data_IF_900266549274
#
_entry.id   IF_900266549274
#
_cell.length_a   1.000
_cell.length_b   1.000
_cell.length_c   1.000
_cell.angle_alpha   90.00
_cell.angle_beta   90.00
_cell.angle_gamma   90.00
#
_symmetry.space_group_name_H-M   'P 1'
#
loop_
_entity.id
_entity.type
_entity.pdbx_description
1 polymer ?
#
# COMPACT_ATOMS: atom_id res chain seq x y z
N UNK A 1 -4.57 -28.92 13.80
CA UNK A 1 -5.53 -27.49 13.46
C UNK A 1 -4.13 -26.52 13.11
N UNK A 2 -4.38 -25.54 12.36
CA UNK A 2 -3.63 -24.64 12.19
C UNK A 2 -4.01 -22.92 12.68
N UNK A 3 -3.87 -22.53 14.14
CA UNK A 3 -4.60 -21.10 14.26
C UNK A 3 -4.50 -20.26 13.38
N UNK A 4 -5.22 -19.97 12.40
CA UNK A 4 -5.49 -18.96 11.36
C UNK A 4 -6.14 -17.51 12.32
N UNK A 5 -4.34 -16.80 12.95
CA UNK A 5 -4.39 -15.80 13.43
C UNK A 5 -4.88 -14.62 12.76
N UNK A 6 -6.70 -14.49 12.64
CA UNK A 6 -7.27 -13.61 12.25
C UNK A 6 -6.74 -12.52 12.72
N UNK A 7 -5.64 -11.51 11.80
CA UNK A 7 -4.94 -10.53 11.87
C UNK A 7 -5.89 -9.28 12.26
N UNK A 8 -5.60 -9.02 13.55
CA UNK A 8 -7.15 -7.69 13.99
C UNK A 8 -5.83 -6.66 13.18
N UNK A 9 -6.61 -5.62 11.95
CA UNK A 9 -5.84 -4.58 11.39
C UNK A 9 -5.36 -3.82 12.72
N UNK A 10 -4.06 -3.80 13.08
CA UNK A 10 -3.36 -3.20 14.33
C UNK A 10 -3.74 -1.44 13.38
N UNK A 11 -3.91 -0.89 14.29
CA UNK A 11 -4.31 0.61 14.29
C UNK A 11 -3.38 1.35 13.52
N UNK A 12 -3.45 1.92 12.16
CA UNK A 12 -2.58 2.32 11.30
C UNK A 12 -1.78 3.08 12.17
N UNK A 13 -0.64 2.97 11.90
CA UNK A 13 0.98 4.01 12.67
C UNK A 13 1.23 4.82 11.54
N UNK A 14 0.19 5.81 11.94
CA UNK A 14 0.70 7.22 10.39
C UNK A 14 1.42 7.62 11.32
N UNK A 15 2.12 7.70 12.39
CA UNK A 15 3.27 8.33 13.08
C UNK A 15 4.44 8.07 12.60
N UNK A 16 4.97 6.49 12.09
CA UNK A 16 5.94 6.26 11.99
C UNK A 16 6.11 5.69 10.44
N UNK A 17 4.91 5.58 9.47
CA UNK A 17 4.77 4.95 8.06
C UNK A 17 4.05 6.34 7.42
N UNK A 18 4.20 6.02 6.34
CA UNK A 18 3.65 6.48 4.86
C UNK A 18 2.50 5.55 4.61
N UNK A 19 0.88 5.89 4.33
CA UNK A 19 0.16 4.44 3.84
C UNK A 19 -0.09 5.10 2.18
N UNK A 20 -0.04 3.69 1.15
CA UNK A 20 0.06 4.15 -0.15
C UNK A 20 -1.32 3.31 -0.21
N UNK A 21 -2.13 3.60 -1.14
CA UNK A 21 -3.12 2.89 -1.73
C UNK A 21 -2.72 2.69 -3.30
N UNK A 22 -2.21 1.82 -3.65
CA UNK A 22 -2.12 1.18 -5.29
C UNK A 22 -3.46 0.83 -5.99
N UNK A 23 -4.33 1.89 -6.63
CA UNK A 23 -5.29 1.18 -7.14
C UNK A 23 -4.59 0.27 -8.94
N UNK A 24 -4.99 -0.64 -8.88
CA UNK A 24 -4.68 -1.77 -9.89
C UNK A 24 -5.84 -1.49 -11.26
N UNK A 25 -5.13 -1.49 -12.35
CA UNK A 25 -5.69 -1.89 -13.79
C UNK A 25 -6.44 -3.61 -13.50
N UNK A 26 -7.84 -3.11 -13.38
CA UNK A 26 -8.75 -4.33 -13.08
C UNK A 26 -8.69 -5.29 -14.57
N UNK A 27 -8.73 -4.87 -15.37
CA UNK A 27 -9.42 -4.94 -16.99
C UNK A 27 -7.83 -5.76 -17.51
N UNK A 28 -6.66 -5.30 -16.62
CA UNK A 28 -5.64 -5.91 -17.22
C UNK A 28 -4.49 -6.41 -16.14
N UNK A 29 -4.80 -7.40 -16.49
CA UNK A 29 -3.61 -8.05 -15.39
C UNK A 29 -2.44 -8.76 -15.79
N UNK A 30 -1.16 -7.98 -15.61
CA UNK A 30 0.35 -8.64 -16.22
C UNK A 30 0.40 -9.09 -15.25
N UNK A 31 1.45 -10.45 -15.80
CA UNK A 31 2.03 -11.50 -15.45
C UNK A 31 3.74 -11.20 -15.05
N UNK A 32 4.57 -10.79 -14.13
CA UNK A 32 3.78 -11.00 -12.73
C UNK A 32 2.62 -10.23 -12.29
N UNK A 33 1.33 -10.34 -11.31
CA UNK A 33 0.89 -8.94 -10.75
C UNK A 33 0.88 -8.28 -10.38
N UNK A 34 0.69 -7.12 -10.24
CA UNK A 34 1.03 -5.31 -9.26
C UNK A 34 1.80 -5.69 -8.17
N UNK A 35 0.30 -6.27 -7.57
CA UNK A 35 0.54 -7.20 -5.76
C UNK A 35 1.49 -7.89 -5.51
N UNK A 36 1.72 -8.57 -6.38
CA UNK A 36 2.90 -10.09 -6.59
C UNK A 36 4.45 -8.90 -7.19
N UNK A 37 4.56 -8.20 -7.78
CA UNK A 37 5.85 -7.15 -8.12
C UNK A 37 5.95 -6.32 -6.59
N UNK A 38 5.25 -5.66 -5.91
CA UNK A 38 4.93 -4.92 -4.53
C UNK A 38 5.16 -5.77 -3.44
N UNK A 39 5.01 -6.56 -3.12
CA UNK A 39 5.42 -8.27 -2.23
C UNK A 39 6.92 -8.60 -2.56
N UNK A 40 7.18 -8.88 -3.70
CA UNK A 40 8.86 -8.53 -3.83
C UNK A 40 9.91 -7.80 -3.54
N UNK A 41 9.37 -6.54 -3.99
CA UNK A 41 9.78 -5.10 -3.53
C UNK A 41 10.05 -4.56 -2.65
N UNK A 42 9.04 -5.09 -1.41
CA UNK A 42 9.16 -5.08 -0.05
C UNK A 42 10.35 -5.95 0.56
N UNK A 43 10.31 -7.20 0.43
CA UNK A 43 11.71 -8.00 0.55
C UNK A 43 12.71 -7.36 -0.16
N UNK A 44 13.01 -6.27 -0.84
CA UNK A 44 14.12 -5.72 -1.35
C UNK A 44 14.34 -4.44 -0.69
N UNK A 45 13.27 -3.66 -0.58
CA UNK A 45 13.46 -2.30 0.36
C UNK A 45 12.93 -2.46 1.30
N UNK A 46 14.13 -2.50 2.28
CA UNK A 46 13.76 -2.51 4.18
C UNK A 46 12.68 -1.70 4.44
N UNK A 47 12.28 -0.18 4.22
CA UNK A 47 11.69 0.88 4.11
C UNK A 47 10.09 0.43 3.64
N UNK A 48 10.21 -0.40 2.71
CA UNK A 48 8.67 -0.61 1.71
C UNK A 48 8.21 -1.66 2.71
N UNK A 49 6.74 -1.35 3.38
CA UNK A 49 6.43 -2.98 3.92
C UNK A 49 4.41 -3.19 2.94
N UNK A 50 4.83 -4.36 2.51
CA UNK A 50 3.36 -4.59 1.35
C UNK A 50 2.34 -5.63 2.71
N UNK A 51 1.27 -4.26 2.84
CA UNK A 51 0.34 -4.94 3.89
C UNK A 51 -0.76 -5.49 3.53
N UNK A 52 -1.37 -5.53 2.25
CA UNK A 52 -2.00 -6.36 1.93
C UNK A 52 -3.32 -5.75 0.57
N UNK A 53 -3.97 -6.71 0.01
CA UNK A 53 -5.20 -6.08 -0.85
C UNK A 53 -6.23 -5.32 -0.01
N UNK A 54 -6.37 -3.90 -0.77
CA UNK A 54 -7.24 -2.91 -0.34
C UNK A 54 -8.62 -2.92 -1.03
N UNK A 55 -9.78 -2.36 -0.77
CA UNK A 55 -10.79 -2.41 -1.61
C UNK A 55 -12.20 -3.34 -1.86
N UNK A 56 -12.64 -3.18 -2.49
CA UNK A 56 -13.68 -4.56 -3.08
C UNK A 56 -12.88 -5.18 -4.26
N UNK A 57 -13.02 -6.64 -4.71
CA UNK A 57 -12.77 -6.96 -5.42
C UNK A 57 -10.97 -7.17 -6.04
N UNK A 58 -10.31 -6.80 -5.18
CA UNK A 58 -8.92 -6.64 -5.26
C UNK A 58 -8.36 -5.83 -6.00
N UNK A 59 -9.00 -4.73 -6.07
CA UNK A 59 -8.86 -3.66 -6.61
C UNK A 59 -7.64 -2.63 -6.83
N UNK A 60 -7.18 -2.67 -5.49
CA UNK A 60 -6.20 -2.15 -5.27
C UNK A 60 -5.57 -2.94 -3.78
N UNK A 61 -3.90 -2.09 -3.82
CA UNK A 61 -3.18 -2.97 -2.72
C UNK A 61 -3.10 -1.85 -1.61
N UNK A 62 -2.63 -2.10 -0.57
CA UNK A 62 -2.31 -1.16 0.15
C UNK A 62 -0.11 -1.57 0.64
N UNK A 63 0.52 -0.56 0.20
CA UNK A 63 1.41 -0.61 0.92
C UNK A 63 2.21 0.47 1.96
N UNK A 64 3.29 0.30 2.65
CA UNK A 64 3.08 1.83 3.60
C UNK A 64 4.92 1.40 3.68
N UNK A 65 5.17 3.13 3.91
CA UNK A 65 6.98 3.45 4.10
C UNK A 65 6.77 3.31 5.30
N UNK A 66 8.14 3.38 5.95
CA UNK A 66 8.65 3.76 7.20
C UNK A 66 8.99 5.52 6.70
N UNK A 67 9.01 6.16 7.38
CA UNK A 67 9.06 7.59 7.45
C UNK A 67 10.80 7.81 7.61
N UNK A 68 11.23 9.04 6.76
CA UNK A 68 12.95 9.12 6.82
C UNK A 68 12.95 10.48 6.84
N UNK A 69 13.53 11.37 7.17
CA UNK A 69 14.00 12.57 6.66
C UNK A 69 14.43 12.94 5.03
N UNK A 70 14.71 11.56 4.23
CA UNK A 70 14.86 11.32 3.02
C UNK A 70 13.86 10.94 1.91
N UNK A 71 12.54 10.60 2.51
CA UNK A 71 11.41 10.21 1.98
C UNK A 71 11.20 10.98 0.83
N UNK A 72 11.08 11.10 -0.46
CA UNK A 72 10.44 11.75 -1.06
C UNK A 72 9.45 11.39 -1.86
N UNK A 73 7.85 12.04 -1.14
CA UNK A 73 6.57 11.15 -0.88
C UNK A 73 5.92 11.37 -2.20
N UNK A 74 6.20 12.33 -3.42
CA UNK A 74 5.99 12.25 -5.24
C UNK A 74 6.94 11.95 -6.02
N UNK A 75 7.95 11.50 -5.04
CA UNK A 75 9.00 10.17 -6.05
C UNK A 75 8.55 8.88 -5.82
N UNK A 76 8.13 8.55 -4.82
CA UNK A 76 7.51 7.48 -4.37
C UNK A 76 6.38 7.14 -5.17
N UNK A 77 5.41 7.87 -5.13
CA UNK A 77 4.22 8.06 -5.70
C UNK A 77 4.72 7.80 -7.18
N UNK A 78 4.73 8.46 -8.34
CA UNK A 78 5.91 8.33 -9.46
C UNK A 78 6.29 7.03 -9.65
N UNK A 79 7.06 6.38 -8.88
CA UNK A 79 7.56 5.11 -8.77
C UNK A 79 6.57 4.20 -8.51
N UNK A 80 5.82 4.22 -8.20
CA UNK A 80 4.35 3.17 -7.59
C UNK A 80 4.08 2.80 -9.39
N UNK A 81 3.49 4.46 -9.86
CA UNK A 81 2.55 4.75 -11.17
C UNK A 81 3.29 4.03 -12.23
N UNK A 82 4.64 3.77 -12.12
CA UNK A 82 5.51 3.55 -13.30
C UNK A 82 5.32 1.84 -12.94
N UNK A 83 4.78 1.35 -12.56
CA UNK A 83 4.68 -0.36 -12.59
C UNK A 83 3.74 -0.80 -13.22
N UNK A 84 3.84 -1.61 -14.38
CA UNK A 84 3.15 -2.03 -15.27
C UNK A 84 1.56 -2.44 -14.62
N UNK A 85 0.30 -2.37 -14.71
CA UNK A 85 -0.99 -2.95 -14.09
C UNK A 85 -1.22 -1.84 -13.10
N UNK A 86 -0.66 -0.80 -12.75
CA UNK A 86 -1.11 0.17 -11.73
C UNK A 86 -1.72 1.47 -12.45
N UNK A 87 -2.86 1.57 -11.51
CA UNK A 87 -3.58 2.79 -12.36
C UNK A 87 -3.06 3.94 -11.89
N UNK A 88 -2.49 4.34 -10.15
CA UNK A 88 -2.96 5.71 -9.45
C UNK A 88 -2.14 4.82 -8.37
N UNK A 89 -1.74 6.04 -7.73
CA UNK A 89 -0.96 5.31 -6.19
C UNK A 89 -1.40 6.88 -5.48
N UNK A 90 -1.91 6.84 -4.42
CA UNK A 90 -2.30 7.42 -3.58
C UNK A 90 -1.82 7.48 -1.82
N UNK A 91 -1.45 8.76 -1.23
CA UNK A 91 -1.34 8.63 -0.13
C UNK A 91 -2.42 8.97 0.91
N UNK A 92 -2.82 7.81 1.63
CA UNK A 92 -3.44 7.93 2.50
C UNK A 92 -3.35 8.49 3.67
N UNK A 93 -3.72 9.74 4.27
CA UNK A 93 -4.23 10.34 5.23
C UNK A 93 -4.91 9.71 6.29
N UNK A 94 -4.64 10.20 7.52
CA UNK A 94 -5.76 9.57 8.82
C UNK A 94 -7.19 10.20 8.57
N UNK A 95 -7.90 9.45 8.09
CA UNK A 95 -9.37 10.03 8.39
C UNK A 95 -9.48 11.43 9.94
N UNK A 96 -9.31 12.40 9.63
CA UNK A 96 -10.13 13.11 10.96
C UNK A 96 -11.37 13.02 10.75
N UNK A 97 -11.55 12.57 12.45
CA UNK A 97 -12.76 12.08 12.78
C UNK A 97 -13.50 13.41 13.09
N UNK A 98 -14.07 14.18 12.06
CA UNK A 98 -14.98 15.15 12.44
C UNK A 98 -16.03 14.78 13.65
N UNK A 99 -15.52 14.84 14.83
CA UNK A 99 -16.23 15.54 15.92
C UNK A 99 -17.90 16.24 15.09
N UNK A 100 -18.50 15.71 14.68
CA UNK A 100 -20.08 16.79 14.49
C UNK A 100 -20.42 16.87 15.87
N UNK A 101 -19.80 17.90 16.68
CA UNK A 101 -21.18 18.46 17.59
C UNK A 101 -22.33 18.96 17.36
#
# INVERSE_FOLDING_TARGET
MVDVEIYIPHKPDYENYYYFAINLITHIVPEPSPATYLQRLSRRIPELEYVGPVGRLDDAVQVRVKKSDEVDIEGLICGFETINGVESAELQLPKKRNRRN
#
